data_IF_480916497983
#
_entry.id   IF_480916497983
#
_cell.length_a   1.000
_cell.length_b   1.000
_cell.length_c   1.000
_cell.angle_alpha   90.00
_cell.angle_beta   90.00
_cell.angle_gamma   90.00
#
_symmetry.space_group_name_H-M   'P 1'
#
loop_
_entity.id
_entity.type
_entity.pdbx_description
1 polymer ?
#
# COMPACT_ATOMS: atom_id res chain seq x y z
N UNK A 1 5.65 -11.44 -6.02
CA UNK A 1 6.19 -11.14 -7.50
C UNK A 1 5.82 -11.77 -8.29
N UNK A 2 5.88 -10.76 -9.89
CA UNK A 2 5.27 -11.15 -11.12
C UNK A 2 6.63 -11.77 -11.82
N UNK A 3 6.71 -12.73 -12.41
CA UNK A 3 7.61 -13.09 -14.25
C UNK A 3 7.10 -12.17 -14.72
N UNK A 4 8.54 -11.73 -15.53
CA UNK A 4 8.12 -11.34 -17.33
C UNK A 4 7.36 -12.20 -18.11
N UNK A 5 8.34 -13.33 -17.97
CA UNK A 5 8.05 -14.33 -18.91
C UNK A 5 7.98 -15.71 -17.78
N UNK A 6 7.74 -16.78 -18.60
CA UNK A 6 7.97 -17.86 -18.11
C UNK A 6 8.56 -18.82 -18.96
N UNK A 7 9.08 -19.64 -18.78
CA UNK A 7 9.68 -20.68 -19.04
C UNK A 7 9.32 -21.58 -20.59
N UNK A 8 9.58 -21.33 -21.87
CA UNK A 8 9.15 -22.23 -22.70
C UNK A 8 7.30 -20.88 -23.52
N UNK A 9 6.96 -19.83 -22.43
CA UNK A 9 6.40 -18.80 -23.24
C UNK A 9 7.43 -17.38 -22.96
N UNK A 10 6.49 -17.13 -24.80
CA UNK A 10 6.95 -15.39 -25.00
C UNK A 10 6.22 -14.29 -24.49
N UNK A 11 5.37 -15.10 -23.81
CA UNK A 11 4.25 -13.48 -23.30
C UNK A 11 4.87 -12.96 -22.12
N UNK A 12 4.24 -11.47 -22.76
CA UNK A 12 5.20 -10.54 -21.70
C UNK A 12 4.10 -10.03 -20.13
N UNK A 13 4.37 -10.58 -19.29
CA UNK A 13 2.98 -10.51 -18.39
C UNK A 13 3.51 -8.98 -17.67
N UNK A 14 4.56 -8.44 -17.75
CA UNK A 14 4.88 -7.03 -17.14
C UNK A 14 4.56 -6.02 -17.97
N UNK A 15 4.40 -6.42 -19.54
CA UNK A 15 3.96 -5.28 -20.50
C UNK A 15 2.68 -5.54 -20.51
N UNK A 16 1.93 -6.38 -20.20
CA UNK A 16 0.11 -6.22 -20.26
C UNK A 16 -0.09 -5.52 -18.73
N UNK A 17 0.94 -5.96 -17.53
CA UNK A 17 0.12 -5.26 -16.33
C UNK A 17 0.63 -3.90 -16.46
N UNK A 18 1.33 -2.89 -17.04
CA UNK A 18 1.46 -1.68 -17.15
C UNK A 18 1.28 -1.08 -17.96
N UNK A 19 0.41 -1.81 -19.46
CA UNK A 19 -0.25 -1.12 -20.29
C UNK A 19 -1.60 -1.17 -20.24
N UNK A 20 -1.96 -1.89 -19.63
CA UNK A 20 -3.52 -1.98 -18.97
C UNK A 20 -4.56 -0.92 -17.95
N UNK A 21 -5.60 -0.40 -18.55
CA UNK A 21 -6.42 0.42 -17.60
C UNK A 21 -6.33 -0.76 -16.34
N UNK A 22 -6.46 -1.66 -16.43
CA UNK A 22 -7.13 -2.72 -14.59
C UNK A 22 -5.63 -2.48 -13.88
N UNK A 23 -4.65 -2.15 -14.39
CA UNK A 23 -3.23 -2.37 -13.62
C UNK A 23 -3.61 -2.95 -12.20
N UNK A 24 -4.14 -1.54 -11.46
CA UNK A 24 -4.50 -1.56 -9.83
C UNK A 24 -5.28 -2.78 -9.65
N UNK A 25 -5.90 -3.61 -9.94
CA UNK A 25 -7.14 -4.43 -9.75
C UNK A 25 -6.37 -6.02 -9.87
N UNK A 26 -5.38 -5.73 -11.17
CA UNK A 26 -4.28 -6.87 -11.24
C UNK A 26 -3.66 -6.92 -10.40
N UNK A 27 -2.71 -6.25 -9.76
CA UNK A 27 -1.76 -6.25 -8.50
C UNK A 27 -2.70 -6.76 -7.06
N UNK A 28 -3.87 -6.70 -7.03
CA UNK A 28 -4.21 -6.90 -5.89
C UNK A 28 -4.96 -8.52 -6.26
N UNK A 29 -4.92 -8.68 -7.64
CA UNK A 29 -5.59 -10.62 -7.96
C UNK A 29 -3.80 -10.68 -7.71
N UNK A 30 -2.96 -10.81 -8.12
CA UNK A 30 -1.55 -11.28 -8.34
C UNK A 30 -1.53 -11.69 -6.83
N UNK A 31 -1.55 -10.52 -5.63
CA UNK A 31 -1.16 -10.99 -4.44
C UNK A 31 -1.80 -12.27 -4.07
N UNK A 32 -2.82 -12.50 -4.70
CA UNK A 32 -3.47 -14.14 -4.06
C UNK A 32 -2.55 -15.33 -4.48
N UNK A 33 -1.29 -15.02 -4.85
CA UNK A 33 -0.36 -16.22 -5.42
C UNK A 33 0.18 -16.56 -4.26
N UNK A 34 0.53 -15.63 -3.35
CA UNK A 34 1.32 -15.74 -1.53
C UNK A 34 0.54 -15.03 -0.74
N UNK A 35 0.68 -15.80 1.05
CA UNK A 35 0.67 -14.93 1.59
C UNK A 35 1.78 -14.49 2.72
N UNK A 36 2.35 -13.42 2.60
CA UNK A 36 3.42 -13.69 3.63
C UNK A 36 3.50 -13.79 4.84
N UNK A 37 4.39 -13.88 6.02
CA UNK A 37 3.67 -14.13 6.96
C UNK A 37 4.50 -12.72 8.17
N UNK A 38 5.13 -12.38 7.69
CA UNK A 38 5.57 -10.82 8.21
C UNK A 38 6.08 -9.91 6.82
N UNK A 39 5.85 -8.33 7.02
CA UNK A 39 5.99 -7.68 5.73
C UNK A 39 6.53 -6.18 6.48
N UNK A 40 7.87 -6.03 6.54
CA UNK A 40 8.91 -5.27 7.07
C UNK A 40 9.18 -4.03 5.64
N UNK A 41 8.66 -3.06 6.42
CA UNK A 41 8.55 -1.69 5.50
C UNK A 41 9.42 -0.66 6.11
N UNK A 42 10.35 -0.14 4.98
CA UNK A 42 11.68 1.16 5.36
C UNK A 42 10.56 2.45 4.48
N UNK A 43 10.30 3.10 5.78
CA UNK A 43 9.25 4.33 5.40
C UNK A 43 10.16 5.84 6.02
N UNK A 44 11.54 5.30 6.08
CA UNK A 44 12.43 6.51 6.79
C UNK A 44 12.11 7.82 5.87
N UNK A 45 12.55 7.10 4.20
CA UNK A 45 12.12 8.35 3.43
C UNK A 45 10.99 8.17 2.40
N UNK A 46 9.64 8.73 2.52
CA UNK A 46 8.69 8.01 0.39
C UNK A 46 8.96 9.42 0.16
N UNK A 47 8.58 8.80 -0.94
CA UNK A 47 8.27 9.80 -2.13
C UNK A 47 6.59 9.82 -2.71
N UNK A 48 6.18 11.45 -2.38
CA UNK A 48 4.86 11.69 -2.05
C UNK A 48 4.64 11.50 -3.48
N UNK A 49 5.26 11.71 -4.91
CA UNK A 49 4.64 11.91 -6.19
C UNK A 49 5.94 10.88 -6.93
N UNK A 50 5.33 10.47 -7.94
CA UNK A 50 6.79 10.35 -9.39
C UNK A 50 7.30 8.98 -8.83
N UNK A 51 7.29 8.29 -8.07
CA UNK A 51 8.09 7.26 -7.29
C UNK A 51 8.26 6.34 -8.39
N UNK A 52 9.07 5.00 -8.12
CA UNK A 52 9.09 5.15 -7.16
C UNK A 52 11.27 5.05 -7.53
N UNK A 53 11.53 5.91 -8.40
CA UNK A 53 12.73 5.92 -8.96
C UNK A 53 13.02 7.59 -8.65
N UNK A 54 11.96 9.01 -9.79
CA UNK A 54 11.71 9.89 -9.29
C UNK A 54 10.82 10.75 -8.78
N UNK A 55 10.83 12.07 -8.46
CA UNK A 55 10.03 12.55 -7.56
C UNK A 55 10.28 13.37 -6.20
N UNK A 56 9.36 13.83 -5.95
CA UNK A 56 9.13 14.59 -4.43
C UNK A 56 9.49 13.44 -2.87
N UNK A 57 10.85 13.27 -2.75
CA UNK A 57 11.29 12.92 -1.34
C UNK A 57 10.38 13.58 -0.04
N UNK A 58 9.81 12.97 1.13
CA UNK A 58 9.82 13.56 2.37
C UNK A 58 10.63 12.55 3.29
N UNK A 59 10.87 12.86 4.57
CA UNK A 59 10.92 12.27 5.56
C UNK A 59 9.98 11.99 6.54
N UNK A 60 9.55 10.65 6.15
CA UNK A 60 8.38 10.29 7.02
C UNK A 60 8.90 9.23 7.97
N UNK A 61 10.11 8.79 8.38
CA UNK A 61 11.09 8.98 9.37
C UNK A 61 10.02 7.37 10.29
N UNK A 62 9.79 6.74 9.31
CA UNK A 62 9.05 5.42 9.99
C UNK A 62 9.57 4.07 9.72
N UNK A 63 9.53 3.34 10.40
CA UNK A 63 9.53 1.80 10.02
C UNK A 63 8.53 1.12 10.01
N UNK A 64 7.76 0.27 9.38
CA UNK A 64 6.47 -0.52 9.66
C UNK A 64 6.77 -1.80 9.77
N UNK A 65 5.71 -3.05 10.07
CA UNK A 65 6.17 -4.50 10.16
C UNK A 65 4.29 -4.46 10.27
N UNK A 66 3.95 -5.45 9.19
CA UNK A 66 2.52 -6.28 9.86
C UNK A 66 2.69 -7.49 9.24
N UNK A 67 1.32 -8.03 9.56
CA UNK A 67 1.12 -9.88 8.91
C UNK A 67 -0.09 -9.64 7.96
N UNK A 68 -0.50 -8.45 7.88
CA UNK A 68 -1.56 -8.16 6.94
C UNK A 68 -1.10 -6.82 5.61
N UNK A 69 -0.93 -7.43 4.48
CA UNK A 69 -0.70 -6.78 3.44
C UNK A 69 -1.70 -5.53 2.95
N UNK A 70 -3.04 -5.89 3.35
CA UNK A 70 -4.55 -4.16 3.19
C UNK A 70 -3.93 -3.73 3.94
N UNK A 71 -3.62 -4.11 5.43
CA UNK A 71 -3.29 -3.04 6.25
C UNK A 71 -2.40 -2.41 5.52
N UNK A 72 -1.18 -2.97 5.40
CA UNK A 72 0.48 -2.15 5.59
C UNK A 72 -0.13 -1.32 4.32
N UNK A 73 -0.66 -1.94 3.09
CA UNK A 73 -1.21 -0.65 1.66
C UNK A 73 -1.61 0.35 2.44
N UNK A 74 -2.95 0.42 3.10
CA UNK A 74 -4.05 1.33 3.99
C UNK A 74 -3.08 2.43 4.80
N UNK A 75 -2.05 1.89 5.74
CA UNK A 75 -1.42 2.67 6.84
C UNK A 75 -0.60 3.29 5.88
N UNK A 76 0.22 2.64 4.55
CA UNK A 76 0.85 3.64 3.96
C UNK A 76 0.35 4.55 3.16
N UNK A 77 -0.74 4.35 2.60
CA UNK A 77 -1.52 5.32 1.87
C UNK A 77 -2.22 6.52 3.09
N UNK A 78 -2.19 6.30 4.06
CA UNK A 78 -2.65 7.30 5.46
C UNK A 78 -1.37 8.24 5.41
N UNK A 79 -0.19 7.39 5.70
CA UNK A 79 1.09 8.21 6.04
C UNK A 79 1.65 9.25 4.16
N UNK A 80 1.02 8.21 3.12
CA UNK A 80 1.73 9.19 2.33
C UNK A 80 0.57 10.22 2.14
N UNK A 81 -1.13 10.25 2.56
CA UNK A 81 -1.59 11.94 3.07
C UNK A 81 -1.23 12.94 3.53
N UNK A 82 -0.85 12.33 5.06
CA UNK A 82 -0.02 13.44 5.52
C UNK A 82 0.86 14.22 4.99
N UNK A 83 1.56 13.63 4.22
CA UNK A 83 3.23 14.00 3.81
C UNK A 83 2.55 14.99 2.52
N UNK A 84 1.60 15.02 2.08
CA UNK A 84 0.65 16.09 0.67
C UNK A 84 1.05 14.84 -0.64
N UNK A 85 0.26 13.78 -0.81
CA UNK A 85 0.27 12.80 -2.07
C UNK A 85 -0.15 13.58 -3.08
N UNK A 86 -0.70 12.85 -3.79
CA UNK A 86 -1.04 12.79 -5.32
C UNK A 86 -2.52 13.23 -5.18
N UNK A 87 -3.47 13.75 -6.23
CA UNK A 87 -4.98 13.82 -5.68
C UNK A 87 -5.69 12.48 -5.79
N UNK A 88 -5.13 11.49 -6.94
CA UNK A 88 -5.39 9.74 -7.14
C UNK A 88 -5.37 9.30 -5.86
N UNK A 89 -4.77 9.75 -5.04
CA UNK A 89 -4.25 8.76 -3.56
C UNK A 89 -5.08 9.76 -2.42
N UNK A 90 -4.94 11.23 -2.80
CA UNK A 90 -5.37 12.00 -1.62
C UNK A 90 -6.97 12.24 -1.75
N UNK A 91 -8.09 11.58 -2.35
CA UNK A 91 -9.54 12.06 -2.55
C UNK A 91 -10.18 10.22 -1.98
N UNK A 92 -11.05 10.66 -1.40
CA UNK A 92 -11.85 9.88 -0.63
C UNK A 92 -11.52 9.17 0.12
N UNK A 93 -12.26 7.57 0.71
CA UNK A 93 -11.91 6.89 2.12
C UNK A 93 -10.54 6.23 1.19
N UNK A 94 -9.76 5.64 2.27
CA UNK A 94 -8.11 5.11 2.11
C UNK A 94 -9.12 3.92 1.48
N UNK A 95 -10.20 2.95 2.07
CA UNK A 95 -10.51 1.47 1.33
C UNK A 95 -11.17 2.10 0.17
N UNK A 96 -11.41 2.74 -0.59
CA UNK A 96 -12.33 3.42 -2.07
C UNK A 96 -10.46 3.64 -3.23
N UNK A 97 -9.72 3.42 -2.58
CA UNK A 97 -8.49 3.45 -3.27
C UNK A 97 -8.63 1.67 -4.10
N UNK A 98 -8.52 1.75 -5.78
CA UNK A 98 -8.77 1.04 -6.35
C UNK A 98 -8.27 -0.55 -6.59
N UNK A 99 -6.54 -0.45 -6.19
CA UNK A 99 -6.27 -1.70 -5.68
C UNK A 99 -6.89 -2.19 -4.22
N UNK A 100 -6.90 -1.23 -3.31
CA UNK A 100 -7.36 -1.83 -1.19
C UNK A 100 -8.98 -2.28 -1.77
N UNK A 101 -9.45 -1.70 -2.47
CA UNK A 101 -11.07 -2.13 -2.57
C UNK A 101 -11.40 -3.27 -3.29
N UNK A 102 -10.24 -3.59 -4.59
CA UNK A 102 -10.29 -5.02 -5.08
C UNK A 102 -9.93 -5.87 -4.29
N UNK A 103 -8.85 -5.91 -3.44
CA UNK A 103 -7.93 -6.80 -2.63
C UNK A 103 -9.11 -7.15 -1.32
N UNK A 104 -10.01 -6.26 -0.60
CA UNK A 104 -11.13 -6.32 0.18
C UNK A 104 -12.15 -7.14 -0.40
N UNK A 105 -12.62 -6.69 -1.90
CA UNK A 105 -13.39 -7.60 -2.55
C UNK A 105 -12.86 -9.17 -2.59
N UNK A 106 -12.22 -9.60 -2.92
CA UNK A 106 -11.49 -10.60 -2.50
C UNK A 106 -11.14 -11.55 -1.80
N UNK A 107 -11.26 -10.96 -0.58
CA UNK A 107 -10.68 -11.54 0.88
C UNK A 107 -9.14 -11.56 1.17
N UNK A 108 -8.68 -10.88 0.76
CA UNK A 108 -6.99 -10.50 0.57
C UNK A 108 -6.44 -10.34 2.14
N UNK A 109 -7.29 -9.56 2.79
CA UNK A 109 -7.17 -9.05 4.63
C UNK A 109 -7.96 -8.08 4.46
N UNK A 110 -7.62 -7.15 5.53
CA UNK A 110 -8.47 -5.76 6.60
C UNK A 110 -9.07 -5.48 5.49
N UNK A 111 -10.94 -5.38 6.07
CA UNK A 111 -11.98 -5.27 4.97
C UNK A 111 -12.50 -3.60 5.12
N UNK A 112 -12.09 -2.98 6.39
CA UNK A 112 -12.13 -1.51 6.97
C UNK A 112 -10.90 -1.13 7.71
N UNK A 113 -10.72 0.45 7.94
CA UNK A 113 -9.93 0.60 9.14
C UNK A 113 -9.94 0.43 10.16
N UNK A 114 -11.36 -0.16 10.41
CA UNK A 114 -11.51 -0.46 12.44
C UNK A 114 -10.66 -2.09 12.57
N UNK A 115 -10.65 -2.84 11.15
CA UNK A 115 -10.36 -4.18 11.34
C UNK A 115 -8.53 -3.85 12.01
N UNK A 116 -7.82 -3.04 11.72
CA UNK A 116 -6.69 -2.18 11.71
C UNK A 116 -6.18 -1.38 12.96
N UNK A 117 -5.45 -2.66 13.90
CA UNK A 117 -4.59 -1.90 15.31
C UNK A 117 -3.26 -1.57 14.58
N UNK A 118 -2.74 -0.76 15.08
CA UNK A 118 -1.46 0.14 15.02
C UNK A 118 -1.14 0.15 16.36
N UNK A 119 0.12 -0.43 16.69
CA UNK A 119 0.40 -0.78 17.69
C UNK A 119 2.24 -0.15 17.91
N UNK A 120 2.42 0.25 19.15
CA UNK A 120 3.86 1.51 18.88
C UNK A 120 4.64 0.41 20.38
N UNK A 121 6.03 0.86 20.14
CA UNK A 121 6.75 0.59 21.13
C UNK A 121 7.03 1.44 22.59
N UNK A 122 6.73 2.84 22.09
CA UNK A 122 7.01 4.33 22.51
C UNK A 122 6.18 5.22 22.55
N UNK A 123 5.92 6.20 23.73
CA UNK A 123 5.20 7.60 23.38
C UNK A 123 5.19 8.37 21.95
N UNK A 124 6.38 8.34 21.64
CA UNK A 124 6.12 9.60 20.31
C UNK A 124 6.03 9.07 18.84
N UNK A 125 6.41 7.75 18.88
CA UNK A 125 5.81 6.53 17.97
C UNK A 125 3.84 6.58 18.14
N UNK A 126 3.93 6.35 19.51
CA UNK A 126 2.07 6.48 19.75
C UNK A 126 1.41 7.45 19.14
N UNK A 127 1.88 8.82 19.51
CA UNK A 127 1.42 10.07 19.11
C UNK A 127 1.27 10.74 17.43
N UNK A 128 2.59 9.55 16.63
CA UNK A 128 2.63 9.74 15.82
C UNK A 128 1.77 8.53 14.91
N UNK A 129 1.36 7.57 15.31
CA UNK A 129 0.24 6.22 15.06
C UNK A 129 -0.98 7.21 15.28
N UNK A 130 -1.14 8.09 16.12
CA UNK A 130 -2.58 8.59 16.27
C UNK A 130 -2.86 9.56 15.19
N UNK A 131 -2.00 10.52 14.71
CA UNK A 131 -2.03 10.93 13.33
C UNK A 131 -2.26 10.57 12.21
N UNK A 132 -1.97 8.78 11.91
CA UNK A 132 -1.95 8.75 11.03
C UNK A 132 -3.46 7.85 11.22
N UNK A 133 -4.21 7.10 12.27
CA UNK A 133 -5.24 7.09 12.55
C UNK A 133 -6.47 8.25 12.14
N UNK A 134 -5.84 9.21 12.05
CA UNK A 134 -7.00 10.19 11.88
C UNK A 134 -7.59 10.23 10.70
N UNK A 135 -6.41 10.16 9.53
CA UNK A 135 -5.97 10.15 8.37
C UNK A 135 -6.72 9.02 7.56
N UNK A 136 -6.22 7.31 8.29
CA UNK A 136 -6.60 6.39 7.71
C UNK A 136 -8.50 6.19 8.22
N UNK A 137 -9.27 6.94 8.84
CA UNK A 137 -10.56 6.66 8.73
C UNK A 137 -11.25 7.79 8.18
N UNK A 138 -10.80 8.28 7.31
CA UNK A 138 -10.86 9.67 6.69
C UNK A 138 -11.18 9.52 5.42
#
# INVERSE_FOLDING_TARGET
MVAKTVPGDSYDFMNELHSTAHQRRMIAEINTAYAPSLILMDGVEAFVNGGPDRGKKVDSNVVLAATDRVAMDAVGAALLRMYGTTPEVGRGRVFELEQIARAVEIGLGAASAEEIEIVTGDRESAAYADQVREVLVQ
#
